data_IF_912356733775
#
_entry.id   IF_912356733775
#
_cell.length_a   1.000
_cell.length_b   1.000
_cell.length_c   1.000
_cell.angle_alpha   90.00
_cell.angle_beta   90.00
_cell.angle_gamma   90.00
#
_symmetry.space_group_name_H-M   'P 1'
#
loop_
_entity.id
_entity.type
_entity.pdbx_description
1 polymer ?
#
# COMPACT_ATOMS: atom_id res chain seq x y z
N UNK A 1 14.99 9.46 4.15
CA UNK A 1 15.14 8.13 4.02
C UNK A 1 14.20 7.34 5.05
N UNK A 2 13.63 6.21 4.24
CA UNK A 2 12.33 5.70 4.43
C UNK A 2 12.65 4.26 5.71
N UNK A 3 11.80 4.27 6.25
CA UNK A 3 11.67 3.33 7.37
C UNK A 3 11.21 1.83 7.03
N UNK A 4 11.09 0.56 7.62
CA UNK A 4 10.80 -0.58 6.90
C UNK A 4 9.66 -0.88 6.87
N UNK A 5 8.33 0.00 7.51
CA UNK A 5 7.32 -0.49 7.00
C UNK A 5 6.85 0.84 6.11
N UNK A 6 7.30 1.79 5.54
CA UNK A 6 7.28 2.62 4.83
C UNK A 6 7.75 1.71 3.30
N UNK A 7 8.86 1.31 3.47
CA UNK A 7 9.57 0.63 2.13
C UNK A 7 8.34 -0.81 1.97
N UNK A 8 8.57 -1.66 2.71
CA UNK A 8 7.26 -2.39 2.77
C UNK A 8 5.72 -1.97 1.95
N UNK A 9 5.04 -0.88 2.31
CA UNK A 9 3.85 -0.58 1.61
C UNK A 9 4.35 0.40 0.51
N UNK A 10 5.16 0.76 -0.06
CA UNK A 10 5.57 1.66 -0.76
C UNK A 10 6.24 0.67 -2.40
N UNK A 11 6.65 -1.14 -1.91
CA UNK A 11 7.10 -2.14 -2.53
C UNK A 11 6.16 -2.47 -2.68
N UNK A 12 5.03 -2.54 -1.70
CA UNK A 12 3.95 -3.54 -2.13
C UNK A 12 2.79 -2.75 -3.22
N UNK A 13 3.26 -1.69 -2.99
CA UNK A 13 2.10 -0.85 -4.65
C UNK A 13 3.00 -0.53 -5.52
N UNK A 14 4.29 -0.93 -5.66
CA UNK A 14 5.16 -0.93 -7.21
C UNK A 14 4.75 -2.43 -7.42
N UNK A 15 4.91 -3.11 -6.78
CA UNK A 15 4.95 -4.41 -6.86
C UNK A 15 3.17 -4.76 -7.95
N UNK A 16 2.40 -4.21 -7.11
CA UNK A 16 0.76 -4.82 -7.79
C UNK A 16 0.27 -4.52 -8.61
N UNK A 17 0.96 -2.56 -8.89
CA UNK A 17 1.05 -1.75 -10.15
C UNK A 17 1.61 -2.82 -11.62
N UNK A 18 2.85 -3.22 -11.11
CA UNK A 18 2.94 -3.85 -12.23
C UNK A 18 2.77 -5.32 -13.03
N UNK A 19 2.28 -5.94 -11.41
CA UNK A 19 2.29 -7.74 -11.60
C UNK A 19 0.45 -7.69 -11.67
N UNK A 20 0.01 -7.13 -11.15
CA UNK A 20 -2.05 -7.10 -11.00
C UNK A 20 -2.40 -5.79 -11.41
N UNK A 21 -2.18 -4.92 -12.50
CA UNK A 21 -2.40 -3.45 -13.07
C UNK A 21 -4.23 -3.48 -12.85
N UNK A 22 -4.95 -4.94 -13.13
CA UNK A 22 -6.19 -4.82 -12.96
C UNK A 22 -6.97 -4.26 -11.61
N UNK A 23 -6.32 -4.73 -10.79
CA UNK A 23 -7.13 -4.25 -9.00
C UNK A 23 -6.07 -3.03 -8.89
N UNK A 24 -5.23 -2.32 -9.34
CA UNK A 24 -4.57 -1.14 -8.99
C UNK A 24 -5.03 0.28 -9.91
N UNK A 25 -5.28 1.10 -9.07
CA UNK A 25 -5.08 1.54 -7.71
C UNK A 25 -5.78 0.80 -6.71
N UNK A 26 -4.93 0.16 -5.37
CA UNK A 26 -5.16 -0.66 -4.21
C UNK A 26 -6.28 0.17 -3.22
N UNK A 27 -7.00 -0.47 -2.74
CA UNK A 27 -8.18 -0.19 -1.16
C UNK A 27 -7.22 -0.40 -0.47
N UNK A 28 -7.11 0.67 1.03
CA UNK A 28 -6.35 0.24 2.33
C UNK A 28 -6.16 -1.14 2.56
N UNK A 29 -7.46 -1.88 2.67
CA UNK A 29 -7.03 -3.44 3.05
C UNK A 29 -6.48 -4.25 1.75
N UNK A 30 -6.54 -4.00 0.76
CA UNK A 30 -5.73 -5.13 -0.41
C UNK A 30 -4.32 -4.63 -0.40
N UNK A 31 -4.00 -3.20 -0.12
CA UNK A 31 -2.52 -3.13 0.03
C UNK A 31 -1.83 -3.45 1.73
N UNK A 32 -2.50 -3.63 2.51
CA UNK A 32 -2.29 -4.57 3.84
C UNK A 32 -2.42 -5.67 3.79
N UNK A 33 -3.39 -6.72 3.13
CA UNK A 33 -2.81 -7.90 2.16
C UNK A 33 -1.92 -7.92 1.77
N UNK A 34 -1.49 -7.35 0.89
CA UNK A 34 -0.54 -7.28 -0.03
C UNK A 34 0.96 -7.31 1.00
N UNK A 35 1.03 -6.35 2.23
CA UNK A 35 2.09 -5.70 2.69
C UNK A 35 2.49 -6.82 3.60
N UNK A 36 1.47 -8.18 4.08
CA UNK A 36 1.58 -9.23 4.76
C UNK A 36 1.19 -10.42 3.93
N UNK A 37 1.44 -10.38 2.86
CA UNK A 37 1.77 -11.75 1.80
C UNK A 37 3.22 -12.98 2.56
N UNK A 38 2.46 -14.08 2.20
CA UNK A 38 3.26 -15.17 3.09
C UNK A 38 4.58 -15.16 1.84
N UNK A 39 4.24 -14.80 0.50
CA UNK A 39 5.34 -15.08 -0.41
C UNK A 39 6.03 -13.49 -0.72
N UNK A 40 7.21 -13.47 -1.45
CA UNK A 40 7.73 -12.52 -1.90
C UNK A 40 7.57 -11.50 -0.64
N UNK A 41 7.80 -11.94 0.28
CA UNK A 41 8.10 -10.49 1.68
C UNK A 41 9.09 -11.26 2.50
N UNK A 42 10.49 -10.78 2.98
CA UNK A 42 11.05 -10.90 4.07
C UNK A 42 11.97 -9.53 4.59
N UNK A 43 10.96 -9.72 5.98
CA UNK A 43 10.47 -10.35 6.32
C UNK A 43 8.95 -10.82 6.55
N UNK A 44 8.58 -11.94 6.70
CA UNK A 44 6.80 -11.54 6.96
C UNK A 44 6.05 -10.46 7.60
N UNK A 45 4.83 -9.88 7.65
CA UNK A 45 4.82 -9.21 8.23
C UNK A 45 3.19 -9.56 8.78
N UNK A 46 2.70 -8.62 9.93
CA UNK A 46 1.62 -9.05 10.25
C UNK A 46 0.81 -7.40 10.55
N UNK A 47 1.24 -6.31 10.09
CA UNK A 47 0.41 -5.15 9.84
C UNK A 47 -0.94 -4.57 10.56
N UNK A 48 -1.80 -4.13 10.63
CA UNK A 48 -3.26 -3.84 10.74
C UNK A 48 -3.29 -2.65 10.22
N UNK A 49 -4.46 -2.41 9.61
CA UNK A 49 -4.86 -1.57 8.89
C UNK A 49 -4.41 -0.06 9.21
N UNK A 50 -4.70 0.48 10.61
CA UNK A 50 -4.18 1.83 10.84
C UNK A 50 -2.46 2.23 10.67
N UNK A 51 -1.69 1.00 11.01
CA UNK A 51 -0.33 1.68 10.69
C UNK A 51 -0.09 1.48 9.18
N UNK A 52 -0.98 0.62 8.47
CA UNK A 52 -0.96 1.18 6.82
C UNK A 52 -1.31 2.63 6.55
N UNK A 53 -2.55 3.18 7.12
CA UNK A 53 -2.99 4.13 7.14
C UNK A 53 -1.88 5.26 7.25
N UNK A 54 -1.39 5.21 8.36
CA UNK A 54 -0.73 5.83 9.16
C UNK A 54 0.42 6.31 8.38
N UNK A 55 1.41 5.30 7.79
CA UNK A 55 2.63 4.96 7.00
C UNK A 55 2.03 5.71 5.37
N UNK A 56 1.05 5.27 5.27
CA UNK A 56 0.45 6.12 3.98
C UNK A 56 0.49 7.45 3.62
N UNK A 57 -0.09 8.10 4.92
CA UNK A 57 -0.08 9.75 4.96
C UNK A 57 1.15 9.98 5.25
N UNK A 58 2.15 9.65 5.72
CA UNK A 58 4.03 9.61 6.07
C UNK A 58 4.38 9.70 4.65
N UNK A 59 4.37 9.10 3.77
CA UNK A 59 4.51 8.52 1.97
C UNK A 59 3.87 9.85 1.19
N UNK A 60 2.52 9.92 1.35
CA UNK A 60 1.35 11.20 1.01
C UNK A 60 2.58 12.52 1.45
N UNK A 61 3.12 12.88 2.41
CA UNK A 61 3.58 13.98 3.12
C UNK A 61 5.13 14.08 2.32
N UNK A 62 5.56 12.80 1.95
CA UNK A 62 7.08 12.61 1.29
C UNK A 62 6.34 12.51 -0.30
N UNK A 63 5.62 12.93 -0.95
CA UNK A 63 5.17 13.15 -2.29
C UNK A 63 5.39 11.59 -3.47
N UNK A 64 5.43 10.87 -2.53
CA UNK A 64 5.79 8.98 -3.15
C UNK A 64 4.63 8.19 -3.46
N UNK A 65 3.33 8.96 -2.82
CA UNK A 65 2.07 7.97 -2.44
C UNK A 65 0.93 9.06 -2.86
N UNK A 66 -0.27 9.17 -3.85
CA UNK A 66 -1.67 9.59 -3.70
C UNK A 66 -3.18 9.01 -2.99
N UNK A 67 -4.05 9.50 -3.07
CA UNK A 67 -5.15 8.75 -3.03
C UNK A 67 -5.81 9.32 -4.20
N UNK A 68 -6.31 8.23 -4.78
CA UNK A 68 -7.51 8.25 -6.06
C UNK A 68 -8.99 8.19 -5.68
N UNK A 69 -9.33 9.17 -6.21
CA UNK A 69 -10.85 9.15 -5.78
C UNK A 69 -11.91 9.30 -6.83
N UNK A 70 -12.23 7.77 -7.59
CA UNK A 70 -13.00 6.91 -8.64
C UNK A 70 -13.85 7.93 -8.73
N UNK A 71 -14.12 8.54 -9.73
CA UNK A 71 -15.58 9.55 -9.83
C UNK A 71 -16.73 8.40 -9.31
N UNK A 72 -17.35 7.07 -9.94
CA UNK A 72 -17.99 6.58 -9.24
C UNK A 72 -17.37 5.37 -7.76
N UNK A 73 -16.71 5.22 -7.70
CA UNK A 73 -15.94 4.46 -6.34
C UNK A 73 -15.99 5.17 -4.95
N UNK A 74 -16.84 4.56 -4.03
CA UNK A 74 -17.27 5.18 -3.01
C UNK A 74 -15.80 4.96 -1.74
N UNK A 75 -14.95 4.01 -1.92
CA UNK A 75 -13.90 3.46 -1.22
C UNK A 75 -12.95 3.70 -2.04
N UNK A 76 -11.98 5.11 -0.82
CA UNK A 76 -10.51 5.38 -1.56
C UNK A 76 -9.41 4.68 -1.90
N UNK A 77 -8.78 4.79 -2.64
CA UNK A 77 -7.38 4.17 -3.31
C UNK A 77 -6.32 4.84 -3.60
#
# INVERSE_FOLDING_TARGET
MLNDVEIRVLGSLVEKQLTTPEYYPLTLHALTVACNQKNNRNPVTAYDENTVAQVLESLREKSLTYVFHGSSSRVPK
#
